data_IF_908665684771
#
_entry.id   IF_908665684771
#
_cell.length_a   1.000
_cell.length_b   1.000
_cell.length_c   1.000
_cell.angle_alpha   90.00
_cell.angle_beta   90.00
_cell.angle_gamma   90.00
#
_symmetry.space_group_name_H-M   'P 1'
#
loop_
_entity.id
_entity.type
_entity.pdbx_description
1 polymer ?
#
# COMPACT_ATOMS: atom_id res chain seq x y z
N UNK A 1 -4.47 31.77 4.07
CA UNK A 1 -5.12 31.79 3.15
C UNK A 1 -3.65 32.54 1.94
N UNK A 2 -2.94 32.01 1.31
CA UNK A 2 -2.20 32.88 0.38
C UNK A 2 -2.54 32.72 -1.19
N UNK A 3 -2.86 33.56 -1.42
CA UNK A 3 -3.27 33.73 -2.69
C UNK A 3 -5.09 32.26 -2.91
N UNK A 4 -5.91 33.06 -4.05
CA UNK A 4 -6.98 32.28 -3.65
C UNK A 4 -6.45 31.04 -5.23
N UNK A 5 -5.90 31.29 -5.66
CA UNK A 5 -5.07 29.97 -7.07
C UNK A 5 -4.03 28.78 -5.93
N UNK A 6 -4.06 29.46 -5.03
CA UNK A 6 -2.52 28.34 -4.36
C UNK A 6 -1.60 29.05 -4.14
N UNK A 7 -0.43 28.29 -4.25
CA UNK A 7 0.89 28.51 -3.71
C UNK A 7 1.65 29.10 -5.30
N UNK A 8 2.05 30.38 -5.11
CA UNK A 8 2.78 30.60 -6.10
C UNK A 8 3.67 30.20 -7.12
N UNK A 9 4.77 29.43 -6.07
CA UNK A 9 5.94 28.23 -7.48
C UNK A 9 5.14 27.08 -7.94
N UNK A 10 3.41 27.25 -7.72
CA UNK A 10 2.93 25.48 -8.06
C UNK A 10 2.42 26.15 -9.56
N UNK A 11 1.78 27.53 -9.61
CA UNK A 11 1.44 28.22 -10.63
C UNK A 11 2.76 29.06 -11.36
N UNK A 12 3.63 29.70 -10.94
CA UNK A 12 4.67 30.35 -11.76
C UNK A 12 5.39 29.53 -12.41
N UNK A 13 5.72 27.65 -11.89
CA UNK A 13 7.07 26.43 -11.81
C UNK A 13 7.88 26.95 -11.61
N UNK A 14 9.30 26.11 -11.31
CA UNK A 14 10.51 26.49 -11.36
C UNK A 14 11.47 27.91 -11.48
N UNK A 15 10.98 27.35 -12.66
CA UNK A 15 11.63 29.43 -13.51
C UNK A 15 11.07 30.49 -13.10
N UNK A 16 9.59 30.32 -12.53
CA UNK A 16 8.87 31.94 -12.00
C UNK A 16 9.90 32.29 -11.34
N UNK A 17 10.48 31.92 -10.59
CA UNK A 17 11.19 32.66 -9.12
C UNK A 17 13.02 33.00 -9.73
N UNK A 18 13.09 32.91 -10.80
CA UNK A 18 14.14 33.64 -11.27
C UNK A 18 13.27 34.78 -12.33
N UNK A 19 12.36 34.33 -13.36
CA UNK A 19 11.59 35.38 -14.03
C UNK A 19 10.99 36.55 -13.17
N UNK A 20 10.41 36.08 -12.07
CA UNK A 20 10.04 37.45 -10.90
C UNK A 20 10.95 38.17 -10.04
N UNK A 21 12.58 37.30 -10.35
CA UNK A 21 13.05 37.58 -9.60
C UNK A 21 13.35 37.29 -8.11
N UNK A 22 12.36 36.63 -7.31
CA UNK A 22 12.16 36.38 -6.07
C UNK A 22 13.06 35.04 -5.82
N UNK A 23 13.68 34.89 -4.65
CA UNK A 23 14.47 33.54 -4.16
C UNK A 23 13.51 33.00 -3.97
N UNK A 24 13.86 31.29 -3.63
CA UNK A 24 12.48 30.40 -3.26
C UNK A 24 12.59 30.19 -1.60
N UNK A 25 13.53 31.18 -1.00
CA UNK A 25 13.70 31.47 0.22
C UNK A 25 13.00 32.19 0.91
N UNK A 26 12.99 33.29 -0.16
CA UNK A 26 11.89 35.09 0.34
C UNK A 26 10.79 35.05 0.43
N UNK A 27 10.38 35.71 1.80
CA UNK A 27 9.59 35.84 3.03
C UNK A 27 8.53 36.99 1.72
N UNK A 28 7.19 37.44 2.10
CA UNK A 28 6.32 37.97 1.61
C UNK A 28 6.98 39.37 2.25
N UNK A 29 7.46 39.72 3.19
CA UNK A 29 8.16 41.06 3.57
C UNK A 29 9.25 41.49 2.84
N UNK A 30 9.96 40.34 2.73
CA UNK A 30 10.98 40.70 1.00
C UNK A 30 10.33 41.65 0.12
N UNK A 31 9.11 40.78 -0.41
CA UNK A 31 9.11 41.54 -1.75
C UNK A 31 8.16 42.42 -1.47
N UNK A 32 7.62 42.60 -0.81
CA UNK A 32 6.38 43.71 -0.47
C UNK A 32 6.49 44.64 0.81
N UNK A 33 7.27 45.99 -0.10
CA UNK A 33 7.58 47.17 0.52
C UNK A 33 6.29 47.91 0.45
N UNK A 34 6.57 49.10 1.75
CA UNK A 34 5.80 50.00 1.06
C UNK A 34 5.03 51.09 0.21
N UNK A 35 6.07 50.87 -0.60
CA UNK A 35 6.12 51.04 -2.67
C UNK A 35 5.16 49.94 -3.47
N UNK A 36 4.89 49.31 -2.46
CA UNK A 36 4.31 48.58 -3.38
C UNK A 36 5.19 46.86 -3.68
N UNK A 37 4.68 46.02 -4.43
CA UNK A 37 5.49 44.76 -4.81
C UNK A 37 6.50 44.98 -5.83
N UNK A 38 7.95 44.38 -4.91
CA UNK A 38 8.61 44.16 -6.08
C UNK A 38 9.83 43.08 -6.76
N UNK A 39 8.49 42.85 -7.46
CA UNK A 39 8.36 41.72 -8.62
C UNK A 39 9.39 42.37 -10.19
N UNK A 40 10.44 41.78 -10.97
CA UNK A 40 11.62 41.89 -11.55
C UNK A 40 10.19 42.15 -12.93
N UNK A 41 10.41 42.96 -13.80
CA UNK A 41 9.60 43.17 -15.07
C UNK A 41 9.75 41.91 -15.98
N UNK A 42 9.12 41.07 -16.18
CA UNK A 42 9.38 39.99 -17.27
C UNK A 42 8.32 40.39 -18.85
N UNK A 43 8.74 40.18 -19.99
CA UNK A 43 7.89 39.87 -20.90
C UNK A 43 7.17 38.94 -20.99
N UNK A 44 7.27 37.79 -20.50
CA UNK A 44 6.50 36.60 -20.42
C UNK A 44 4.91 36.72 -19.83
N UNK A 45 3.91 36.84 -20.41
CA UNK A 45 3.01 37.03 -20.45
C UNK A 45 1.95 36.50 -19.02
N UNK A 46 2.76 34.85 -19.34
CA UNK A 46 2.18 34.41 -18.26
C UNK A 46 2.21 34.71 -16.67
N UNK A 47 3.52 35.25 -16.90
CA UNK A 47 4.33 36.56 -15.64
C UNK A 47 3.49 37.34 -15.07
N UNK A 48 3.03 38.23 -16.09
CA UNK A 48 2.18 39.23 -16.40
C UNK A 48 1.14 39.21 -15.75
N UNK A 49 0.16 38.41 -16.43
CA UNK A 49 -1.22 37.67 -15.99
C UNK A 49 -1.25 37.51 -14.22
N UNK A 50 0.03 36.73 -13.89
CA UNK A 50 0.22 36.54 -12.34
C UNK A 50 1.03 37.24 -11.77
N UNK A 51 1.16 38.15 -12.07
CA UNK A 51 1.63 39.98 -11.28
C UNK A 51 0.64 40.59 -11.17
N UNK A 52 -0.59 40.47 -12.09
CA UNK A 52 -1.02 41.70 -12.10
C UNK A 52 -2.38 41.03 -11.49
N UNK A 53 -2.67 39.42 -11.00
CA UNK A 53 -3.54 38.56 -10.12
C UNK A 53 -3.30 38.66 -8.93
N UNK A 54 -2.02 38.79 -8.37
CA UNK A 54 -1.45 38.69 -7.11
C UNK A 54 -1.33 40.61 -6.98
N UNK A 55 -0.76 41.46 -7.71
CA UNK A 55 -1.54 43.05 -7.15
C UNK A 55 -3.05 43.34 -6.49
N UNK A 56 -3.87 42.59 -7.56
CA UNK A 56 -5.17 42.43 -7.42
C UNK A 56 -5.88 42.34 -6.02
N UNK A 57 -5.10 40.90 -5.12
CA UNK A 57 -5.66 40.63 -4.08
C UNK A 57 -4.75 41.18 -2.77
N UNK A 58 -4.92 42.19 -2.24
CA UNK A 58 -4.44 43.21 -1.22
C UNK A 58 -4.40 41.96 -0.24
N UNK A 59 -3.31 42.16 0.31
CA UNK A 59 -2.57 41.01 1.67
C UNK A 59 -2.88 41.81 2.90
N UNK A 60 -3.69 41.73 4.28
CA UNK A 60 -3.81 42.22 5.17
C UNK A 60 -2.47 41.85 5.64
N UNK A 61 -1.24 42.71 5.65
CA UNK A 61 -0.29 42.11 5.64
C UNK A 61 0.20 43.06 7.65
N UNK A 62 0.19 42.73 8.20
CA UNK A 62 0.39 43.13 9.93
C UNK A 62 1.73 42.75 10.13
N UNK A 63 2.98 43.94 10.08
CA UNK A 63 4.30 43.60 9.82
C UNK A 63 4.82 42.96 11.63
N UNK A 64 3.76 43.73 12.42
CA UNK A 64 4.27 43.43 13.81
C UNK A 64 3.70 42.15 14.77
N UNK A 65 2.72 41.35 13.79
CA UNK A 65 2.50 40.28 13.93
C UNK A 65 3.39 38.98 13.38
N UNK A 66 3.92 38.24 14.05
CA UNK A 66 4.40 36.91 13.65
C UNK A 66 3.41 35.72 13.32
N UNK A 67 4.24 35.57 11.95
CA UNK A 67 3.36 33.87 11.34
C UNK A 67 3.16 33.04 12.00
N UNK A 68 1.67 32.39 12.41
CA UNK A 68 1.01 31.79 12.88
C UNK A 68 1.35 30.65 11.79
N UNK A 69 1.70 29.26 11.95
CA UNK A 69 1.81 27.81 11.26
C UNK A 69 0.64 27.06 11.38
N UNK A 70 -0.41 27.17 10.76
CA UNK A 70 -1.50 25.91 10.75
C UNK A 70 -1.72 24.92 10.35
N UNK A 71 -2.06 24.47 10.95
CA UNK A 71 -2.51 22.37 9.89
C UNK A 71 -3.96 22.58 9.59
N UNK A 72 -3.88 22.40 8.19
CA UNK A 72 -5.40 22.31 7.22
C UNK A 72 -5.96 21.11 8.17
N UNK A 73 -7.31 21.48 8.51
CA UNK A 73 -8.23 20.43 9.03
C UNK A 73 -9.45 19.94 8.00
N UNK A 74 -10.00 21.42 7.71
CA UNK A 74 -10.81 20.82 6.53
C UNK A 74 -10.34 21.88 5.27
N UNK A 75 -11.11 21.55 4.18
CA UNK A 75 -11.22 22.64 3.45
C UNK A 75 -10.75 23.76 3.25
N UNK A 76 -11.77 24.23 4.45
CA UNK A 76 -11.84 25.83 4.97
C UNK A 76 -11.38 26.10 5.96
N UNK A 77 -10.84 25.10 6.69
CA UNK A 77 -10.43 25.24 8.23
C UNK A 77 -8.89 24.62 8.50
N UNK A 78 -8.40 25.59 9.60
CA UNK A 78 -7.12 26.13 9.59
C UNK A 78 -7.56 25.94 11.19
N UNK A 79 -6.03 24.80 11.89
CA UNK A 79 -5.99 24.61 13.84
C UNK A 79 -4.62 24.63 13.97
N UNK A 80 -4.13 24.77 15.27
CA UNK A 80 -3.07 24.49 16.00
C UNK A 80 -2.21 23.81 16.11
N UNK A 81 -3.08 22.63 16.11
CA UNK A 81 -2.64 21.32 16.15
C UNK A 81 -2.79 20.04 15.30
N UNK A 82 -1.89 19.80 15.14
CA UNK A 82 -1.79 18.56 14.39
C UNK A 82 -2.80 16.82 14.88
N UNK A 83 -3.83 16.76 13.78
CA UNK A 83 -4.24 15.57 14.39
C UNK A 83 -3.88 14.30 13.15
N UNK A 84 -3.25 13.12 13.90
CA UNK A 84 -2.65 12.00 12.97
C UNK A 84 -4.01 11.55 12.43
N UNK A 85 -5.41 11.39 13.14
CA UNK A 85 -6.31 10.80 12.72
C UNK A 85 -7.18 11.25 11.60
N UNK A 86 -7.11 12.39 11.84
CA UNK A 86 -7.86 13.58 10.91
C UNK A 86 -7.36 13.78 9.23
N UNK A 87 -5.51 13.84 9.76
CA UNK A 87 -4.79 13.64 8.37
C UNK A 87 -4.61 12.35 7.93
N UNK A 88 -5.01 11.18 8.50
CA UNK A 88 -5.28 9.66 8.11
C UNK A 88 -6.39 9.47 7.20
N UNK A 89 -7.60 10.00 7.69
CA UNK A 89 -8.90 10.08 6.95
C UNK A 89 -8.92 11.27 5.82
N UNK A 90 -8.04 11.71 5.68
CA UNK A 90 -7.54 13.08 4.25
C UNK A 90 -7.05 12.25 3.20
N UNK A 91 -5.47 11.34 3.63
CA UNK A 91 -4.56 10.84 2.74
C UNK A 91 -4.88 9.72 2.60
N UNK A 92 -5.74 8.67 3.44
CA UNK A 92 -6.68 7.49 2.82
C UNK A 92 -7.88 7.50 2.22
N UNK A 93 -7.94 7.28 1.18
CA UNK A 93 -9.06 6.74 -0.04
C UNK A 93 -9.85 5.56 0.21
N UNK A 94 -10.99 5.95 1.25
CA UNK A 94 -11.99 4.49 1.70
C UNK A 94 -12.01 3.64 0.38
N UNK A 95 -11.62 2.65 0.47
CA UNK A 95 -12.07 1.52 -0.95
C UNK A 95 -13.18 0.95 -0.36
N UNK A 96 -14.38 1.14 -1.21
CA UNK A 96 -15.47 0.25 -0.30
C UNK A 96 -15.52 -1.31 0.19
N UNK A 97 -15.74 -1.55 1.25
CA UNK A 97 -15.73 -2.92 1.82
C UNK A 97 -15.58 -4.09 1.45
N UNK A 98 -14.69 -5.38 1.19
CA UNK A 98 -14.64 -6.05 0.87
C UNK A 98 -15.60 -7.49 1.20
N UNK A 99 -16.33 -7.75 0.70
CA UNK A 99 -16.97 -9.10 1.32
C UNK A 99 -16.15 -10.16 2.14
N UNK A 100 -15.17 -10.65 1.40
CA UNK A 100 -14.44 -11.60 2.08
C UNK A 100 -13.57 -10.98 3.56
N UNK A 101 -13.90 -9.79 4.02
CA UNK A 101 -13.11 -9.06 4.48
C UNK A 101 -13.13 -9.18 6.12
N UNK A 102 -14.70 -10.60 5.98
CA UNK A 102 -15.23 -10.72 7.40
C UNK A 102 -15.00 -12.15 7.78
N UNK A 103 -14.30 -12.50 6.77
CA UNK A 103 -13.57 -14.32 6.78
C UNK A 103 -12.13 -14.30 7.34
N UNK A 104 -11.68 -13.23 7.16
CA UNK A 104 -10.30 -12.65 7.28
C UNK A 104 -10.02 -12.32 8.46
N UNK A 105 -11.20 -10.97 8.88
CA UNK A 105 -10.69 -10.42 10.22
C UNK A 105 -11.65 -10.00 11.06
N UNK A 106 -11.55 -11.42 11.90
CA UNK A 106 -12.51 -11.52 13.24
C UNK A 106 -12.11 -11.42 14.80
N UNK A 107 -12.45 -11.44 15.46
CA UNK A 107 -11.64 -11.35 16.66
C UNK A 107 -11.57 -12.39 17.27
N UNK A 108 -11.94 -13.79 17.12
CA UNK A 108 -11.08 -14.67 17.77
C UNK A 108 -10.06 -15.21 16.42
N UNK A 109 -9.66 -14.44 15.52
CA UNK A 109 -8.77 -15.11 14.46
C UNK A 109 -7.41 -14.93 15.08
N UNK A 110 -6.55 -15.69 14.93
CA UNK A 110 -5.10 -15.76 14.98
C UNK A 110 -4.57 -15.09 14.11
N UNK A 111 -3.94 -13.47 13.89
CA UNK A 111 -3.20 -12.68 13.37
C UNK A 111 -2.38 -12.69 12.21
N UNK A 112 -1.07 -14.04 12.69
CA UNK A 112 -0.40 -14.62 11.96
C UNK A 112 -1.13 -15.20 10.42
N UNK A 113 -2.15 -15.93 10.69
CA UNK A 113 -2.88 -17.21 10.32
C UNK A 113 -3.99 -16.34 9.24
N UNK A 114 -4.24 -15.04 9.89
CA UNK A 114 -5.68 -14.03 9.17
C UNK A 114 -4.13 -13.04 7.87
N UNK A 115 -3.06 -12.99 8.44
CA UNK A 115 -2.05 -11.83 7.56
C UNK A 115 -2.19 -12.94 6.34
N UNK A 116 -1.26 -14.34 6.43
CA UNK A 116 -1.25 -15.33 5.45
C UNK A 116 -2.71 -15.69 4.65
N UNK A 117 -3.69 -15.79 5.26
CA UNK A 117 -5.01 -15.52 4.71
C UNK A 117 -5.30 -14.55 3.44
N UNK A 118 -5.22 -13.30 4.08
CA UNK A 118 -5.50 -12.24 3.36
C UNK A 118 -4.60 -12.11 2.06
N UNK A 119 -3.39 -12.81 2.08
CA UNK A 119 -2.47 -12.56 0.75
C UNK A 119 -2.84 -13.36 0.02
N UNK A 120 -3.24 -14.65 0.67
CA UNK A 120 -3.72 -16.13 -0.11
C UNK A 120 -5.10 -15.34 -0.92
N UNK A 121 -6.33 -14.72 0.00
CA UNK A 121 -7.04 -14.34 -0.88
C UNK A 121 -7.09 -13.29 -2.01
N UNK A 122 -5.85 -12.53 -1.94
CA UNK A 122 -5.61 -10.89 -2.84
C UNK A 122 -4.69 -12.13 -3.72
N UNK A 123 -4.24 -13.41 -4.19
CA UNK A 123 -3.61 -13.87 -4.78
C UNK A 123 -2.39 -13.76 -5.05
N UNK A 124 -1.66 -12.95 -3.88
CA UNK A 124 -0.16 -12.29 -3.60
C UNK A 124 1.04 -13.49 -3.08
N UNK A 125 0.60 -14.74 -2.63
CA UNK A 125 1.18 -15.23 -2.61
C UNK A 125 2.86 -15.97 -3.38
N UNK A 126 3.87 -16.09 -2.93
CA UNK A 126 5.02 -16.85 -3.79
C UNK A 126 4.61 -18.80 -4.10
N UNK A 127 3.69 -18.56 -4.80
CA UNK A 127 2.95 -19.65 -5.80
C UNK A 127 4.51 -20.07 -7.11
N UNK A 128 4.58 -21.38 -7.56
CA UNK A 128 4.83 -21.99 -8.82
C UNK A 128 4.59 -20.93 -10.34
N UNK A 129 3.06 -20.35 -10.44
CA UNK A 129 2.68 -19.33 -10.97
C UNK A 129 3.37 -18.07 -10.99
N UNK A 130 3.24 -17.69 -9.97
CA UNK A 130 3.85 -16.58 -9.32
C UNK A 130 5.45 -16.43 -9.91
N UNK A 131 5.95 -17.19 -8.99
CA UNK A 131 7.27 -17.30 -9.69
C UNK A 131 8.11 -17.71 -11.03
N UNK A 132 7.08 -18.16 -12.18
CA UNK A 132 6.99 -17.73 -13.05
C UNK A 132 7.59 -16.89 -14.09
N UNK A 133 6.82 -16.00 -13.58
CA UNK A 133 6.64 -14.53 -13.68
C UNK A 133 8.08 -13.77 -13.45
N UNK A 134 8.97 -14.10 -12.59
CA UNK A 134 10.62 -14.13 -12.61
C UNK A 134 11.52 -15.41 -12.89
N UNK A 135 11.10 -15.93 -14.29
CA UNK A 135 12.21 -17.10 -14.80
C UNK A 135 11.67 -18.29 -13.67
N UNK A 136 11.78 -18.09 -12.75
CA UNK A 136 11.89 -19.92 -11.71
C UNK A 136 10.35 -20.59 -12.03
N UNK A 137 11.17 -21.61 -12.98
CA UNK A 137 9.82 -22.81 -12.83
C UNK A 137 9.19 -23.60 -11.76
N UNK A 138 8.59 -23.98 -10.91
CA UNK A 138 8.07 -25.03 -9.88
C UNK A 138 6.86 -25.16 -10.33
N UNK A 139 6.74 -26.65 -9.81
CA UNK A 139 5.78 -27.53 -9.85
C UNK A 139 5.35 -27.51 -8.06
N UNK A 140 4.42 -28.42 -8.01
CA UNK A 140 3.35 -28.35 -6.75
C UNK A 140 4.54 -28.99 -5.91
N UNK A 141 4.90 -28.59 -4.72
CA UNK A 141 5.99 -29.35 -3.72
C UNK A 141 5.26 -30.78 -3.31
N UNK A 142 3.45 -30.35 -3.28
CA UNK A 142 3.09 -31.86 -2.64
C UNK A 142 2.77 -33.13 -3.69
N UNK A 143 2.25 -32.78 -4.77
CA UNK A 143 1.51 -33.83 -6.06
C UNK A 143 2.70 -33.68 -6.83
N UNK A 144 3.50 -32.65 -7.66
CA UNK A 144 4.36 -32.70 -8.50
C UNK A 144 3.32 -32.57 -9.58
N UNK A 145 2.66 -31.62 -9.69
CA UNK A 145 2.17 -30.85 -11.21
C UNK A 145 2.53 -29.96 -11.25
N UNK A 146 2.68 -30.09 -12.88
CA UNK A 146 4.02 -28.51 -13.36
C UNK A 146 3.30 -27.24 -13.13
N UNK A 147 1.87 -26.66 -12.70
CA UNK A 147 1.22 -26.07 -12.57
C UNK A 147 0.48 -25.56 -11.64
N UNK A 148 1.62 -24.94 -10.52
CA UNK A 148 0.64 -24.42 -9.04
C UNK A 148 0.34 -23.28 -9.31
N UNK A 149 -0.67 -23.31 -8.90
CA UNK A 149 -1.91 -21.89 -8.98
C UNK A 149 -1.81 -21.79 -7.36
N UNK A 150 -2.59 -20.52 -6.83
CA UNK A 150 -3.02 -20.53 -5.64
C UNK A 150 -3.94 -21.75 -5.22
N UNK A 151 -5.53 -21.81 -6.12
CA UNK A 151 -6.16 -22.88 -6.24
C UNK A 151 -5.96 -24.38 -6.03
N UNK A 152 -4.80 -24.82 -7.05
CA UNK A 152 -4.46 -25.62 -6.92
C UNK A 152 -3.26 -26.02 -5.78
N UNK A 153 -2.61 -25.04 -4.85
CA UNK A 153 -1.68 -25.06 -3.95
C UNK A 153 -2.76 -25.64 -2.49
N UNK A 154 -4.32 -25.00 -2.27
CA UNK A 154 -4.79 -25.00 -1.11
C UNK A 154 -5.69 -26.04 -1.05
N UNK A 155 -7.00 -26.26 -2.58
CA UNK A 155 -8.13 -26.70 -2.72
C UNK A 155 -7.95 -27.75 -4.02
N UNK A 156 -7.57 -27.37 -4.93
CA UNK A 156 -7.26 -28.01 -6.45
C UNK A 156 -6.02 -29.11 -5.92
N UNK A 157 -5.37 -29.73 -5.40
CA UNK A 157 -4.15 -30.11 -5.33
C UNK A 157 -4.53 -31.54 -4.15
N UNK A 158 -4.19 -32.43 -4.68
CA UNK A 158 -5.35 -33.72 -4.27
C UNK A 158 -4.63 -34.08 -2.22
N UNK A 159 -3.42 -33.83 -2.54
CA UNK A 159 -2.86 -33.65 -1.32
C UNK A 159 -3.22 -32.55 0.00
N UNK A 160 -3.63 -31.55 -0.73
CA UNK A 160 -4.15 -30.67 0.20
C UNK A 160 -5.66 -30.60 0.76
N UNK A 161 -6.36 -31.09 -0.71
CA UNK A 161 -7.89 -31.35 -0.36
C UNK A 161 -8.06 -32.50 0.50
N UNK A 162 -7.22 -33.18 0.54
CA UNK A 162 -7.28 -34.09 1.69
C UNK A 162 -7.82 -33.64 2.69
N UNK A 163 -6.73 -32.88 3.07
CA UNK A 163 -6.32 -32.36 4.85
C UNK A 163 -7.56 -31.00 4.43
N UNK A 164 -8.05 -30.86 3.37
CA UNK A 164 -8.85 -29.92 3.78
C UNK A 164 -10.26 -30.30 4.51
N UNK A 165 -10.18 -31.03 3.58
CA UNK A 165 -11.64 -32.52 3.90
C UNK A 165 -11.79 -32.67 5.07
N UNK A 166 -10.29 -33.37 5.77
CA UNK A 166 -10.45 -34.09 7.66
C UNK A 166 -10.37 -32.49 8.27
N UNK A 167 -9.63 -31.86 7.79
CA UNK A 167 -10.17 -30.79 8.78
C UNK A 167 -11.37 -29.88 9.33
N UNK A 168 -11.54 -30.25 8.24
CA UNK A 168 -13.29 -29.09 7.95
C UNK A 168 -14.39 -29.63 8.20
N UNK A 169 -14.39 -31.25 8.27
CA UNK A 169 -15.13 -32.06 8.92
C UNK A 169 -17.07 -31.68 8.02
N UNK A 170 -17.72 -31.91 9.19
CA UNK A 170 -18.82 -31.28 8.94
C UNK A 170 -19.61 -29.88 9.44
N UNK A 171 -17.91 -29.17 9.17
CA UNK A 171 -18.15 -27.75 9.48
C UNK A 171 -19.22 -27.19 8.64
N UNK A 172 -18.95 -27.47 7.26
CA UNK A 172 -19.43 -26.55 5.94
C UNK A 172 -21.13 -27.05 6.27
N UNK A 173 -21.40 -28.11 6.48
CA UNK A 173 -22.91 -28.49 6.37
C UNK A 173 -22.81 -29.11 4.92
N UNK A 174 -22.03 -29.26 3.85
CA UNK A 174 -21.93 -29.52 2.79
C UNK A 174 -20.58 -30.37 2.34
N UNK A 175 -20.49 -31.08 1.01
CA UNK A 175 -18.72 -31.70 0.74
C UNK A 175 -18.17 -29.93 1.16
N UNK A 176 -16.75 -30.34 0.70
CA UNK A 176 -16.53 -29.43 0.13
C UNK A 176 -15.95 -28.97 -1.35
N UNK A 177 -15.81 -28.20 -1.71
CA UNK A 177 -15.75 -27.90 -2.94
C UNK A 177 -14.19 -27.50 -3.43
N UNK A 178 -13.10 -28.24 -4.72
CA UNK A 178 -11.76 -28.13 -4.45
C UNK A 178 -12.07 -26.34 -5.42
N UNK A 179 -12.99 -25.25 -5.95
CA UNK A 179 -12.50 -24.77 -6.07
C UNK A 179 -12.92 -23.59 -5.14
N UNK A 180 -11.60 -22.72 -4.94
CA UNK A 180 -11.32 -21.76 -4.14
C UNK A 180 -12.18 -20.67 -3.74
N UNK A 181 -12.64 -20.07 -5.50
CA UNK A 181 -13.89 -18.99 -5.45
C UNK A 181 -15.03 -19.43 -4.63
N UNK A 182 -15.18 -20.33 -4.71
CA UNK A 182 -16.55 -20.98 -4.52
C UNK A 182 -16.39 -21.46 -2.80
N UNK A 183 -15.48 -21.87 -2.57
CA UNK A 183 -15.24 -21.92 -1.14
C UNK A 183 -15.34 -20.85 -0.15
N UNK A 184 -14.60 -19.87 -1.03
CA UNK A 184 -14.44 -18.22 -0.46
C UNK A 184 -16.23 -17.79 -0.69
N UNK A 185 -16.54 -17.71 -1.55
CA UNK A 185 -18.10 -17.52 -1.55
C UNK A 185 -19.55 -17.85 -0.64
N UNK A 186 -18.74 -19.01 -0.54
CA UNK A 186 -19.91 -20.05 0.81
C UNK A 186 -19.48 -19.22 1.83
N UNK A 187 -18.06 -19.18 2.58
CA UNK A 187 -17.71 -18.59 3.82
C UNK A 187 -18.13 -17.57 3.52
N UNK A 188 -18.23 -16.39 2.54
CA UNK A 188 -18.83 -15.13 2.95
C UNK A 188 -20.81 -14.61 2.73
N UNK A 189 -21.59 -15.75 1.99
CA UNK A 189 -22.82 -15.25 1.86
C UNK A 189 -23.32 -16.43 2.75
N UNK A 190 -22.85 -17.54 3.21
CA UNK A 190 -23.74 -18.26 3.58
C UNK A 190 -23.61 -18.02 5.30
N UNK A 191 -25.34 -18.07 6.04
CA UNK A 191 -25.57 -17.86 7.07
C UNK A 191 -25.04 -18.95 8.17
N UNK A 192 -23.90 -19.10 8.70
CA UNK A 192 -23.56 -19.84 9.52
C UNK A 192 -24.25 -19.75 11.61
N UNK A 193 -24.65 -20.68 11.95
CA UNK A 193 -24.09 -20.34 13.72
C UNK A 193 -23.33 -20.04 13.74
N UNK A 194 -23.26 -18.96 14.99
CA UNK A 194 -22.29 -17.82 16.01
C UNK A 194 -20.75 -18.69 15.97
N UNK A 195 -21.20 -20.20 16.63
CA UNK A 195 -20.35 -21.08 16.97
C UNK A 195 -19.00 -21.16 15.56
N UNK A 196 -20.37 -22.07 14.73
CA UNK A 196 -19.76 -22.70 13.56
C UNK A 196 -19.46 -21.83 13.18
N UNK A 197 -19.46 -20.37 12.61
CA UNK A 197 -18.48 -19.71 11.60
C UNK A 197 -17.41 -19.23 12.48
N UNK A 198 -17.29 -19.27 13.83
CA UNK A 198 -15.99 -18.94 14.43
C UNK A 198 -15.05 -19.96 14.36
N UNK A 199 -15.45 -21.31 14.45
CA UNK A 199 -15.03 -22.83 14.08
C UNK A 199 -14.40 -22.92 12.36
N UNK A 200 -15.17 -22.34 11.83
CA UNK A 200 -15.07 -22.74 10.29
C UNK A 200 -13.69 -21.60 9.52
N UNK A 201 -13.87 -20.32 10.36
CA UNK A 201 -13.06 -19.41 9.85
C UNK A 201 -11.46 -19.66 10.39
N UNK A 202 -11.69 -19.84 11.20
CA UNK A 202 -10.23 -20.55 12.31
C UNK A 202 -9.84 -21.75 11.60
N UNK A 203 -10.59 -22.99 11.02
CA UNK A 203 -10.26 -23.77 10.54
C UNK A 203 -9.61 -23.73 8.77
N UNK A 204 -10.49 -22.65 8.18
CA UNK A 204 -9.98 -22.26 7.01
C UNK A 204 -9.03 -21.58 7.24
N UNK A 205 -8.25 -20.53 7.52
CA UNK A 205 -7.25 -20.17 8.35
C UNK A 205 -6.06 -20.96 8.80
N UNK A 206 -6.44 -21.32 9.38
CA UNK A 206 -5.57 -22.64 9.74
C UNK A 206 -4.99 -23.51 8.72
N UNK A 207 -5.98 -24.04 8.46
CA UNK A 207 -5.41 -25.10 6.88
C UNK A 207 -4.58 -23.93 5.84
N UNK A 208 -4.86 -23.06 5.39
CA UNK A 208 -3.98 -22.29 4.66
C UNK A 208 -2.84 -21.60 4.71
N UNK A 209 -2.71 -21.33 6.27
CA UNK A 209 -1.46 -20.91 7.17
C UNK A 209 -0.85 -22.46 7.08
N UNK A 210 -1.14 -23.71 7.46
CA UNK A 210 -0.23 -24.73 8.07
C UNK A 210 0.15 -25.11 6.13
N UNK A 211 -0.98 -25.22 5.19
CA UNK A 211 0.13 -25.74 3.94
C UNK A 211 0.84 -24.57 3.81
N UNK A 212 1.00 -23.47 4.01
CA UNK A 212 1.56 -22.20 3.24
C UNK A 212 3.41 -22.17 3.92
N UNK A 213 2.65 -22.62 5.55
CA UNK A 213 4.27 -23.35 6.30
C UNK A 213 5.03 -24.06 5.33
N UNK A 214 4.58 -25.51 5.47
CA UNK A 214 4.93 -26.61 5.05
C UNK A 214 5.27 -26.51 3.43
N UNK A 215 5.04 -26.01 2.84
CA UNK A 215 5.24 -25.61 1.43
C UNK A 215 6.22 -24.49 1.20
N UNK A 216 6.79 -23.81 1.73
CA UNK A 216 7.80 -22.71 1.88
C UNK A 216 9.06 -23.85 2.59
N UNK A 217 8.68 -24.79 3.80
CA UNK A 217 9.81 -25.50 4.16
C UNK A 217 10.22 -26.35 2.90
N UNK A 218 9.21 -26.86 2.44
CA UNK A 218 9.70 -27.73 0.81
C UNK A 218 10.62 -26.54 -0.08
N UNK A 219 10.63 -25.76 0.04
CA UNK A 219 10.99 -25.16 -1.23
C UNK A 219 12.55 -25.10 -1.09
N UNK A 220 13.63 -25.82 -1.97
CA UNK A 220 14.78 -25.83 -2.19
C UNK A 220 14.91 -24.23 -1.89
N UNK A 221 15.64 -23.61 -0.53
CA UNK A 221 16.25 -22.98 -0.47
C UNK A 221 17.86 -22.88 -1.45
N UNK A 222 17.98 -22.18 -2.47
CA UNK A 222 18.94 -21.81 -2.61
C UNK A 222 19.73 -21.27 -1.52
N UNK A 223 20.22 -22.09 -1.19
CA UNK A 223 21.80 -21.59 -0.29
C UNK A 223 22.40 -20.46 -1.23
N UNK A 224 22.34 -18.97 -0.69
CA UNK A 224 23.60 -18.35 -1.48
C UNK A 224 24.61 -19.10 -1.04
N UNK A 225 25.46 -19.60 -2.51
CA UNK A 225 26.63 -19.59 -2.55
C UNK A 225 27.53 -18.71 -3.17
N UNK A 226 27.80 -18.18 -1.44
CA UNK A 226 29.00 -16.97 -1.69
C UNK A 226 30.23 -17.99 -1.88
N UNK A 227 30.86 -18.29 -3.06
CA UNK A 227 31.77 -18.52 -3.92
C UNK A 227 32.84 -17.83 -2.58
N UNK A 228 33.62 -18.23 -1.94
CA UNK A 228 34.97 -18.03 -1.00
C UNK A 228 35.93 -17.63 -1.94
N UNK A 229 36.32 -16.46 -2.40
CA UNK A 229 36.77 -16.33 -3.81
C UNK A 229 38.52 -16.88 -3.75
N UNK A 230 38.84 -17.79 -4.24
CA UNK A 230 39.74 -18.60 -4.74
C UNK A 230 41.02 -17.58 -4.25
N UNK A 231 42.01 -17.65 -2.92
CA UNK A 231 43.15 -16.64 -3.26
C UNK A 231 43.94 -16.92 -4.71
N UNK A 232 44.08 -16.04 -5.47
CA UNK A 232 44.94 -15.50 -6.42
C UNK A 232 46.05 -14.83 -5.65
N UNK A 233 47.02 -15.69 -4.94
CA UNK A 233 48.55 -15.35 -4.80
C UNK A 233 49.10 -16.17 -5.45
N UNK A 234 49.19 -16.14 -6.95
CA UNK A 234 50.26 -16.73 -8.04
C UNK A 234 51.43 -15.72 -7.39
N UNK A 235 52.42 -16.18 -6.79
CA UNK A 235 54.05 -16.51 -7.56
C UNK A 235 54.53 -14.90 -8.57
N UNK A 236 54.76 -14.03 -7.95
CA UNK A 236 56.18 -13.41 -8.73
C UNK A 236 57.42 -13.52 -8.33
N UNK A 237 57.92 -14.78 -8.71
CA UNK A 237 59.19 -15.18 -8.90
C UNK A 237 59.87 -16.06 -10.59
N UNK A 238 60.50 -15.16 -11.14
CA UNK A 238 61.51 -14.83 -12.20
C UNK A 238 61.52 -14.11 -13.10
#
# INVERSE_FOLDING_TARGET
MWHPRGRLIDIAGESGTFKLGIARSALICDVLNEAGWGFRRCRDRSMQELISLVEAHPLPVNRQVQDDVLWRKNDADFCKHFSTSETWHRIHTHNPPQDWSKVVWFSFGVPRFAFITWLAVKNRLSTGARMRAWGQTQGCLFCGEPFESRDHLFFACLFTYMLWIETVGTLLGRPPDPDWETTLQYLTTHSFGYLNYILLRLVFQTTIYMIWRVHNDRKPLKKPTWSTGQDHRQNCEK
#
